data_IF_673153875521
#
_entry.id   IF_673153875521
#
_cell.length_a   1.000
_cell.length_b   1.000
_cell.length_c   1.000
_cell.angle_alpha   90.00
_cell.angle_beta   90.00
_cell.angle_gamma   90.00
#
_symmetry.space_group_name_H-M   'P 1'
#
loop_
_entity.id
_entity.type
_entity.pdbx_description
1 polymer ?
#
# COMPACT_ATOMS: atom_id res chain seq x y z
N UNK A 1 33.40 6.82 14.03
CA UNK A 1 31.53 6.13 13.81
C UNK A 1 30.66 6.66 15.05
N UNK A 2 30.35 6.09 15.66
CA UNK A 2 29.95 5.90 17.31
C UNK A 2 29.29 7.44 17.38
N UNK A 3 30.11 8.43 17.79
CA UNK A 3 30.35 9.63 18.57
C UNK A 3 28.91 10.24 17.31
N UNK A 4 29.38 10.10 16.01
CA UNK A 4 28.25 10.85 15.12
C UNK A 4 26.93 10.21 14.75
N UNK A 5 26.95 8.88 15.54
CA UNK A 5 25.75 7.90 14.93
C UNK A 5 24.43 8.73 16.69
N UNK A 6 25.17 8.98 17.49
CA UNK A 6 24.86 9.90 18.71
C UNK A 6 24.46 10.67 18.82
N UNK A 7 25.55 11.73 18.03
CA UNK A 7 24.36 12.72 17.61
C UNK A 7 23.74 13.21 16.56
N UNK A 8 23.58 12.27 15.93
CA UNK A 8 22.26 12.20 14.53
C UNK A 8 21.15 11.40 15.40
N UNK A 9 21.09 10.85 16.28
CA UNK A 9 19.91 9.96 17.19
C UNK A 9 19.36 10.91 18.12
N UNK A 10 20.29 11.78 18.45
CA UNK A 10 19.75 12.98 20.02
C UNK A 10 19.64 14.26 18.85
N UNK A 11 19.76 14.87 17.30
CA UNK A 11 19.19 15.91 16.91
C UNK A 11 18.07 15.03 16.26
N UNK A 12 17.14 13.80 16.19
CA UNK A 12 15.94 13.23 15.86
C UNK A 12 15.09 13.36 16.86
N UNK A 13 15.55 13.33 17.76
CA UNK A 13 14.94 12.92 19.34
C UNK A 13 14.70 14.76 19.67
N UNK A 14 15.05 15.87 19.66
CA UNK A 14 15.05 17.00 19.81
C UNK A 14 13.78 17.35 18.76
N UNK A 15 13.91 16.86 17.32
CA UNK A 15 13.02 17.45 16.25
C UNK A 15 11.57 16.65 16.87
N UNK A 16 11.48 15.32 17.31
CA UNK A 16 10.41 14.73 17.26
C UNK A 16 9.59 15.59 18.98
N UNK A 17 10.56 16.24 19.82
CA UNK A 17 10.39 16.83 21.01
C UNK A 17 10.54 18.20 20.89
N UNK A 18 10.37 19.35 20.49
CA UNK A 18 10.51 20.39 20.63
C UNK A 18 10.55 21.02 22.39
N UNK A 19 11.85 21.49 23.13
CA UNK A 19 11.37 22.09 24.11
C UNK A 19 12.04 21.19 24.91
N UNK A 20 12.43 19.80 24.77
CA UNK A 20 13.29 18.87 25.97
C UNK A 20 14.15 19.25 26.70
N UNK A 21 15.16 19.98 25.42
CA UNK A 21 16.38 21.18 26.53
C UNK A 21 16.11 21.98 27.34
N UNK A 22 14.87 22.31 27.55
CA UNK A 22 14.28 23.44 28.49
C UNK A 22 13.70 23.03 29.58
N UNK A 23 13.37 21.65 29.67
CA UNK A 23 12.91 20.68 30.92
C UNK A 23 13.87 20.80 31.94
N UNK A 24 13.17 20.94 33.13
CA UNK A 24 13.47 20.65 34.25
C UNK A 24 12.92 19.92 35.31
N UNK A 25 14.30 19.11 36.15
CA UNK A 25 13.66 18.31 37.29
C UNK A 25 12.65 18.67 38.56
N UNK A 26 12.29 18.02 39.37
CA UNK A 26 11.26 18.38 39.94
C UNK A 26 12.16 18.72 41.29
N UNK A 27 13.00 19.19 41.34
CA UNK A 27 14.57 19.57 42.34
C UNK A 27 15.04 21.16 41.74
N UNK A 28 14.73 21.58 40.17
CA UNK A 28 14.87 22.46 39.48
C UNK A 28 16.26 22.23 38.73
N UNK A 29 16.47 21.34 38.59
CA UNK A 29 17.60 20.85 38.12
C UNK A 29 17.68 20.85 36.67
N UNK A 30 18.23 21.90 35.91
CA UNK A 30 17.94 21.81 34.27
C UNK A 30 18.56 20.20 33.74
N UNK A 31 17.57 20.08 32.47
CA UNK A 31 17.49 18.94 32.03
C UNK A 31 19.04 18.70 31.18
N UNK A 32 19.27 19.84 30.58
CA UNK A 32 20.55 20.14 29.92
C UNK A 32 21.05 21.28 30.23
N UNK A 33 22.65 20.74 31.05
CA UNK A 33 23.29 21.86 31.49
C UNK A 33 23.86 22.93 30.08
N UNK A 34 24.56 24.16 31.04
CA UNK A 34 25.21 25.24 29.94
C UNK A 34 26.04 24.42 28.81
N UNK A 35 26.63 23.45 29.48
CA UNK A 35 27.65 23.11 28.37
C UNK A 35 27.53 21.83 27.51
N UNK A 36 26.19 21.32 27.96
CA UNK A 36 25.63 20.44 27.40
C UNK A 36 24.58 21.33 25.80
N UNK A 37 24.21 22.31 27.04
CA UNK A 37 23.33 23.19 25.42
C UNK A 37 24.15 23.66 24.47
N UNK A 38 25.85 24.29 24.84
CA UNK A 38 26.58 25.06 24.30
C UNK A 38 26.74 23.72 23.17
N UNK A 39 26.82 22.43 23.27
CA UNK A 39 27.61 21.34 22.58
C UNK A 39 26.37 20.85 21.51
N UNK A 40 24.75 20.91 22.23
CA UNK A 40 23.91 20.80 21.34
C UNK A 40 23.83 22.13 19.77
N UNK A 41 23.79 23.21 20.20
CA UNK A 41 23.91 24.17 19.69
C UNK A 41 24.82 24.03 18.49
N UNK A 42 26.32 22.97 18.84
CA UNK A 42 27.26 23.20 17.60
C UNK A 42 27.65 22.33 17.18
N UNK A 43 27.24 21.10 17.64
CA UNK A 43 27.82 20.07 17.38
C UNK A 43 26.38 18.87 16.87
N UNK A 44 24.94 19.16 17.39
CA UNK A 44 23.93 18.56 17.01
C UNK A 44 23.05 19.07 16.01
N UNK A 45 22.58 20.08 16.54
CA UNK A 45 21.29 21.54 15.79
C UNK A 45 22.17 21.37 13.89
N UNK A 46 23.38 21.26 13.87
CA UNK A 46 23.80 21.18 12.43
C UNK A 46 23.69 20.46 11.56
N UNK A 47 23.35 18.80 12.62
CA UNK A 47 22.71 17.75 11.40
C UNK A 47 21.32 17.55 11.28
N UNK A 48 21.12 18.43 11.98
CA UNK A 48 19.35 18.61 11.47
C UNK A 48 19.28 19.57 10.19
N UNK A 49 20.33 20.48 9.99
CA UNK A 49 20.68 20.88 8.64
C UNK A 49 20.78 20.99 7.38
N UNK A 50 21.61 19.59 7.92
CA UNK A 50 22.38 18.67 6.86
C UNK A 50 21.42 18.05 6.44
N UNK A 51 20.40 17.60 6.25
CA UNK A 51 19.33 16.76 5.75
C UNK A 51 17.86 17.14 5.57
N UNK A 52 17.70 18.46 5.34
CA UNK A 52 16.72 19.41 4.72
C UNK A 52 16.45 19.14 3.13
N UNK A 53 16.42 17.80 3.11
CA UNK A 53 15.87 17.19 2.42
C UNK A 53 15.06 16.85 3.27
N UNK A 54 13.56 17.22 2.99
CA UNK A 54 12.50 16.10 4.04
C UNK A 54 12.28 14.70 3.80
N UNK A 55 13.16 13.84 4.79
CA UNK A 55 12.48 12.85 4.89
C UNK A 55 11.59 12.98 4.97
N UNK A 56 10.45 13.99 4.66
CA UNK A 56 8.90 13.57 5.13
C UNK A 56 8.90 11.94 4.64
N UNK A 57 8.66 11.27 5.90
CA UNK A 57 7.25 9.91 5.92
C UNK A 57 6.44 10.45 5.48
N UNK A 58 6.37 10.36 3.96
CA UNK A 58 5.13 10.92 2.68
C UNK A 58 4.54 9.86 3.70
N UNK A 59 3.92 9.76 4.67
CA UNK A 59 2.26 9.32 4.47
C UNK A 59 1.63 10.57 2.62
N UNK A 60 2.77 10.83 1.89
CA UNK A 60 2.15 10.89 0.49
C UNK A 60 0.72 10.07 0.82
N UNK A 61 0.14 11.42 0.08
CA UNK A 61 -1.18 10.46 -0.91
C UNK A 61 -0.30 10.30 -2.31
N UNK A 62 0.66 9.77 -1.86
CA UNK A 62 1.59 8.86 -3.47
C UNK A 62 0.82 7.91 -3.73
N UNK A 63 -0.27 7.52 -4.66
CA UNK A 63 -0.82 6.77 -5.00
C UNK A 63 0.35 5.78 -4.65
N UNK A 64 -0.24 4.70 -4.52
CA UNK A 64 0.61 3.24 -4.62
C UNK A 64 1.33 2.93 -5.69
N UNK A 65 2.97 2.57 -5.86
CA UNK A 65 3.55 2.42 -7.16
C UNK A 65 2.88 1.39 -7.88
N UNK A 66 1.79 0.58 -8.04
CA UNK A 66 1.13 -0.28 -8.36
C UNK A 66 -0.09 0.61 -9.49
N UNK A 67 -0.65 1.35 -8.41
CA UNK A 67 -1.97 2.94 -8.81
C UNK A 67 -1.19 3.36 -10.23
N UNK A 68 -0.35 3.76 -9.97
CA UNK A 68 0.35 5.05 -10.82
C UNK A 68 0.75 3.81 -12.40
N UNK A 69 1.17 2.52 -11.95
CA UNK A 69 1.82 1.95 -12.79
C UNK A 69 0.45 1.17 -13.60
N UNK A 70 -0.74 1.18 -12.96
CA UNK A 70 -1.93 0.86 -13.60
C UNK A 70 -2.40 1.67 -14.40
N UNK A 71 -2.87 2.97 -13.94
CA UNK A 71 -3.04 4.03 -14.77
C UNK A 71 -2.04 4.23 -16.26
N UNK A 72 -0.58 4.04 -15.98
CA UNK A 72 0.23 3.87 -17.17
C UNK A 72 -0.46 3.04 -18.53
N UNK A 73 -0.57 1.95 -17.46
CA UNK A 73 -0.70 0.57 -18.45
C UNK A 73 -2.28 0.75 -18.82
N UNK A 74 -2.78 1.74 -18.38
CA UNK A 74 -4.58 2.28 -19.02
C UNK A 74 -4.01 2.78 -20.24
N UNK A 75 -3.39 4.16 -20.04
CA UNK A 75 -3.06 4.37 -21.34
C UNK A 75 -2.41 3.72 -22.84
N UNK A 76 -1.72 2.82 -22.06
CA UNK A 76 -0.51 1.92 -23.15
C UNK A 76 -1.77 1.38 -24.12
N UNK A 77 -2.18 0.70 -23.15
CA UNK A 77 -3.39 0.17 -23.23
C UNK A 77 -4.56 0.60 -24.48
N UNK A 78 -4.86 1.94 -24.42
CA UNK A 78 -5.80 2.86 -25.48
C UNK A 78 -5.17 2.89 -26.68
N UNK A 79 -3.36 2.77 -26.70
CA UNK A 79 -2.52 3.40 -27.71
C UNK A 79 -2.06 2.21 -27.99
N UNK A 80 -1.54 0.73 -28.04
CA UNK A 80 -0.56 -0.15 -27.96
C UNK A 80 -1.20 -1.67 -27.97
N UNK A 81 -2.06 -1.34 -27.34
CA UNK A 81 -3.21 -2.85 -27.11
C UNK A 81 -2.76 -3.44 -25.66
N UNK A 82 -2.99 -5.24 -25.45
CA UNK A 82 -3.32 -5.40 -24.01
C UNK A 82 -1.90 -5.74 -24.05
N UNK A 83 -1.25 -6.44 -25.11
CA UNK A 83 -0.01 -7.06 -25.02
C UNK A 83 1.28 -6.42 -24.05
N UNK A 84 1.36 -5.23 -24.79
CA UNK A 84 2.93 -4.23 -24.02
C UNK A 84 1.66 -3.12 -22.90
N UNK A 85 1.20 -3.43 -22.63
CA UNK A 85 -0.31 -2.76 -21.08
C UNK A 85 0.48 -3.97 -19.71
N UNK A 86 0.05 -5.32 -20.21
CA UNK A 86 0.55 -6.25 -19.81
C UNK A 86 2.14 -6.58 -19.18
N UNK A 87 3.07 -6.57 -20.46
CA UNK A 87 4.31 -6.89 -20.11
C UNK A 87 4.79 -5.66 -19.31
N UNK A 88 4.09 -4.13 -19.48
CA UNK A 88 4.26 -2.75 -18.36
C UNK A 88 4.30 -3.25 -17.26
N UNK A 89 3.04 -3.95 -16.66
CA UNK A 89 2.48 -4.19 -14.85
C UNK A 89 3.35 -5.53 -14.70
N UNK A 90 3.99 -6.48 -15.98
CA UNK A 90 4.57 -7.55 -15.47
C UNK A 90 6.13 -7.34 -15.39
N UNK A 91 6.74 -6.06 -15.54
CA UNK A 91 7.84 -5.83 -15.16
C UNK A 91 7.96 -5.21 -14.14
N UNK A 92 6.65 -4.57 -13.21
CA UNK A 92 6.53 -4.12 -12.41
C UNK A 92 6.86 -5.34 -11.02
N UNK A 93 6.13 -6.29 -11.27
CA UNK A 93 5.48 -7.43 -10.55
C UNK A 93 6.99 -7.91 -10.04
N UNK A 94 8.37 -8.75 -11.27
CA UNK A 94 9.05 -8.75 -11.17
C UNK A 94 10.07 -7.66 -10.42
N UNK A 95 9.85 -6.65 -10.22
CA UNK A 95 10.75 -5.91 -9.33
C UNK A 95 9.91 -5.51 -8.16
N UNK A 96 8.94 -5.94 -8.10
CA UNK A 96 7.81 -5.96 -6.62
C UNK A 96 8.76 -7.32 -5.12
N UNK A 97 8.81 -6.47 -4.34
CA UNK A 97 9.13 -6.71 -3.11
C UNK A 97 8.67 -7.10 -1.81
N UNK A 98 8.33 -8.23 -1.16
CA UNK A 98 7.15 -8.25 -0.36
C UNK A 98 5.54 -9.01 -1.03
N UNK A 99 5.16 -9.82 -0.08
CA UNK A 99 3.79 -10.55 -0.84
C UNK A 99 2.76 -9.43 -1.19
N UNK A 100 2.55 -8.51 0.24
CA UNK A 100 1.59 -7.94 -0.18
C UNK A 100 1.66 -6.75 -0.99
N UNK A 101 3.40 -6.62 -1.87
CA UNK A 101 3.25 -5.97 -3.07
C UNK A 101 2.80 -6.50 -4.41
N UNK A 102 3.31 -7.99 -3.96
CA UNK A 102 3.28 -8.95 -4.94
C UNK A 102 1.34 -9.11 -5.83
N UNK A 103 0.98 -9.67 -4.52
CA UNK A 103 -0.46 -9.02 -4.30
C UNK A 103 -1.34 -8.15 -5.42
N UNK A 104 -0.83 -6.76 -5.10
CA UNK A 104 -1.16 -5.95 -5.80
C UNK A 104 -1.49 -5.16 -7.37
N UNK A 105 0.06 -5.96 -6.91
CA UNK A 105 0.81 -5.53 -8.86
C UNK A 105 -0.25 -7.22 -9.62
N UNK A 106 -0.45 -7.76 -8.83
CA UNK A 106 -1.24 -9.36 -9.71
C UNK A 106 -2.63 -8.67 -9.43
N UNK A 107 -3.42 -8.03 -8.57
CA UNK A 107 -4.81 -7.52 -8.38
C UNK A 107 -4.73 -6.32 -10.25
N UNK A 108 -3.60 -5.38 -9.85
CA UNK A 108 -3.91 -4.57 -10.81
C UNK A 108 -3.66 -5.35 -12.47
N UNK A 109 -2.80 -6.10 -11.90
CA UNK A 109 -2.91 -7.21 -13.51
C UNK A 109 -4.34 -7.72 -14.33
N UNK A 110 -5.31 -8.25 -13.26
CA UNK A 110 -6.86 -8.53 -13.25
C UNK A 110 -7.91 -6.99 -13.69
N UNK A 111 -7.58 -6.03 -12.73
CA UNK A 111 -8.30 -5.31 -13.15
C UNK A 111 -7.97 -4.39 -14.65
N UNK A 112 -6.69 -4.37 -15.26
CA UNK A 112 -6.67 -4.35 -16.46
C UNK A 112 -6.87 -4.98 -17.16
N UNK A 113 -7.13 -6.27 -17.40
CA UNK A 113 -8.20 -7.34 -17.96
C UNK A 113 -9.41 -7.22 -18.20
N UNK A 114 -9.82 -6.43 -16.99
CA UNK A 114 -11.24 -6.67 -17.41
C UNK A 114 -11.24 -5.17 -17.69
N UNK A 115 -10.91 -4.03 -17.55
CA UNK A 115 -11.06 -3.20 -18.85
C UNK A 115 -10.63 -3.30 -20.09
N UNK A 116 -9.99 -4.22 -20.20
CA UNK A 116 -9.69 -4.72 -21.72
C UNK A 116 -10.75 -5.86 -22.34
N UNK A 117 -11.99 -5.84 -21.58
CA UNK A 117 -12.94 -6.65 -21.85
C UNK A 117 -12.41 -8.06 -22.25
N UNK A 118 -11.34 -8.39 -21.25
CA UNK A 118 -10.74 -9.91 -21.14
C UNK A 118 -11.75 -10.63 -19.80
N UNK A 119 -12.80 -10.79 -19.99
CA UNK A 119 -13.64 -10.86 -18.89
C UNK A 119 -13.33 -12.26 -18.22
N UNK A 120 -12.97 -13.68 -19.12
CA UNK A 120 -12.65 -15.00 -18.62
C UNK A 120 -11.23 -15.02 -18.31
N UNK A 121 -10.31 -14.93 -18.85
CA UNK A 121 -8.92 -13.99 -18.32
C UNK A 121 -8.90 -13.26 -16.83
N UNK A 122 -9.73 -12.31 -16.53
CA UNK A 122 -9.86 -11.90 -15.61
C UNK A 122 -10.46 -12.52 -14.16
N UNK A 123 -11.52 -13.63 -14.57
CA UNK A 123 -11.79 -14.22 -13.49
C UNK A 123 -10.95 -15.36 -13.08
N UNK A 124 -10.24 -15.86 -13.87
CA UNK A 124 -9.45 -16.90 -13.54
C UNK A 124 -8.12 -16.57 -12.73
N UNK A 125 -7.74 -14.90 -13.28
CA UNK A 125 -6.88 -14.13 -12.14
C UNK A 125 -7.12 -13.97 -10.69
N UNK A 126 -8.64 -13.95 -10.67
CA UNK A 126 -9.60 -12.96 -9.90
C UNK A 126 -9.83 -14.04 -8.98
N UNK A 127 -9.48 -15.47 -8.88
CA UNK A 127 -10.01 -16.90 -8.40
C UNK A 127 -8.76 -17.39 -7.56
N UNK A 128 -7.69 -17.17 -8.33
CA UNK A 128 -6.76 -17.82 -7.90
C UNK A 128 -6.31 -16.58 -7.04
N UNK A 129 -6.70 -15.36 -7.06
CA UNK A 129 -6.53 -13.99 -6.15
C UNK A 129 -7.04 -14.69 -4.54
N UNK A 130 -8.47 -14.74 -4.97
CA UNK A 130 -9.22 -15.03 -3.82
C UNK A 130 -8.70 -16.19 -2.86
N UNK A 131 -8.50 -17.13 -4.14
CA UNK A 131 -8.26 -18.89 -3.06
C UNK A 131 -7.12 -18.49 -2.37
N UNK A 132 -5.91 -17.37 -2.50
CA UNK A 132 -4.89 -16.71 -1.68
C UNK A 132 -4.90 -16.15 -0.62
N UNK A 133 -5.89 -15.65 -1.07
CA UNK A 133 -6.85 -14.37 0.29
C UNK A 133 -7.30 -15.15 1.82
N UNK A 134 -8.02 -16.48 0.96
CA UNK A 134 -8.35 -17.54 2.09
C UNK A 134 -7.65 -18.18 2.55
N UNK A 135 -6.45 -18.86 1.64
CA UNK A 135 -5.07 -19.80 2.26
C UNK A 135 -4.58 -18.40 3.60
N UNK A 136 -4.45 -17.65 3.40
CA UNK A 136 -3.40 -16.92 3.97
C UNK A 136 -4.05 -16.39 5.14
N UNK A 137 -5.77 -16.18 5.25
CA UNK A 137 -6.65 -15.61 6.41
C UNK A 137 -6.29 -13.91 6.08
N UNK A 138 -5.72 -13.94 4.84
CA UNK A 138 -5.45 -12.09 4.80
C UNK A 138 -6.84 -11.50 5.16
N UNK A 139 -8.00 -12.12 4.61
CA UNK A 139 -9.23 -11.64 4.83
C UNK A 139 -9.47 -11.00 6.55
N UNK A 140 -8.82 -11.30 7.58
CA UNK A 140 -8.91 -10.90 9.09
C UNK A 140 -8.18 -9.70 9.03
N UNK A 141 -7.32 -9.56 7.97
CA UNK A 141 -6.26 -8.36 8.81
C UNK A 141 -6.78 -7.25 7.53
N UNK A 142 -7.22 -7.18 6.23
CA UNK A 142 -7.56 -6.47 5.28
C UNK A 142 -8.81 -6.67 4.57
N UNK A 143 -9.95 -6.37 5.59
CA UNK A 143 -11.08 -6.93 4.45
C UNK A 143 -11.76 -6.21 3.49
N UNK A 144 -11.05 -4.74 3.47
CA UNK A 144 -11.32 -4.00 2.31
C UNK A 144 -10.75 -4.70 0.91
N UNK A 145 -9.39 -5.23 1.06
CA UNK A 145 -8.92 -5.37 -0.10
C UNK A 145 -9.77 -7.04 -0.70
N UNK A 146 -10.25 -7.60 0.32
CA UNK A 146 -11.00 -9.14 -0.25
C UNK A 146 -12.63 -8.66 -0.54
N UNK A 147 -13.11 -7.39 -0.37
CA UNK A 147 -14.37 -6.78 -0.76
C UNK A 147 -14.22 -6.44 -2.25
N UNK A 148 -12.80 -5.42 -2.59
CA UNK A 148 -12.91 -5.37 -4.02
C UNK A 148 -12.39 -6.38 -4.82
N UNK A 149 -11.80 -7.84 -4.50
CA UNK A 149 -11.50 -8.80 -5.21
C UNK A 149 -12.87 -9.28 -5.68
N UNK A 150 -13.83 -9.77 -4.46
CA UNK A 150 -15.28 -10.07 -4.73
C UNK A 150 -16.32 -8.91 -5.57
N UNK A 151 -15.79 -8.08 -5.87
CA UNK A 151 -16.93 -7.33 -6.20
C UNK A 151 -16.24 -7.17 -7.51
N UNK A 152 -14.97 -7.28 -7.80
CA UNK A 152 -14.54 -7.13 -8.96
C UNK A 152 -14.64 -8.55 -9.99
N UNK A 153 -14.64 -9.83 -9.00
CA UNK A 153 -15.20 -11.29 -9.35
C UNK A 153 -16.95 -10.90 -9.72
N UNK A 154 -17.37 -10.57 -9.06
CA UNK A 154 -18.95 -10.50 -9.43
C UNK A 154 -19.59 -10.03 -10.30
N UNK A 155 -18.47 -8.63 -10.91
CA UNK A 155 -18.73 -7.44 -11.56
C UNK A 155 -18.29 -8.33 -13.23
N UNK A 156 -17.07 -9.12 -12.89
CA UNK A 156 -16.49 -10.29 -13.78
C UNK A 156 -17.83 -10.91 -14.50
N UNK A 157 -18.13 -11.97 -13.46
CA UNK A 157 -19.42 -13.01 -13.63
C UNK A 157 -20.69 -12.36 -14.16
N UNK A 158 -20.77 -11.35 -13.83
CA UNK A 158 -21.84 -10.58 -14.32
C UNK A 158 -21.95 -10.38 -16.39
N UNK A 159 -20.79 -10.00 -16.37
CA UNK A 159 -20.68 -9.63 -17.77
C UNK A 159 -20.29 -10.64 -18.68
N UNK A 160 -19.94 -11.79 -18.18
CA UNK A 160 -19.79 -13.20 -19.26
C UNK A 160 -21.19 -13.72 -19.35
N UNK A 161 -21.27 -14.56 -20.76
CA UNK A 161 -21.99 -15.36 -20.73
C UNK A 161 -22.61 -15.81 -19.69
N UNK A 162 -23.92 -16.17 -19.41
CA UNK A 162 -24.30 -17.19 -18.22
C UNK A 162 -24.35 -18.12 -18.32
N UNK A 163 -23.30 -18.68 -18.11
CA UNK A 163 -22.97 -20.44 -18.23
C UNK A 163 -23.13 -20.94 -16.36
N UNK A 164 -24.02 -21.90 -16.45
CA UNK A 164 -24.37 -22.59 -15.49
C UNK A 164 -23.37 -22.73 -14.40
N UNK A 165 -22.07 -23.05 -14.70
CA UNK A 165 -21.13 -22.69 -13.43
C UNK A 165 -20.46 -21.45 -13.31
N UNK A 166 -21.05 -20.12 -14.08
CA UNK A 166 -20.45 -18.88 -13.86
C UNK A 166 -22.18 -18.31 -12.99
N UNK A 167 -22.78 -18.90 -12.97
CA UNK A 167 -24.24 -18.72 -11.99
C UNK A 167 -23.79 -19.26 -10.65
N UNK A 168 -23.54 -20.47 -10.71
CA UNK A 168 -23.35 -20.77 -9.32
C UNK A 168 -22.09 -20.41 -9.02
N UNK A 169 -21.01 -20.39 -9.02
CA UNK A 169 -19.77 -19.60 -8.90
C UNK A 169 -19.88 -17.59 -8.33
N UNK A 170 -21.22 -17.08 -9.10
CA UNK A 170 -21.67 -15.77 -8.85
C UNK A 170 -22.66 -15.81 -7.44
N UNK A 171 -23.32 -16.79 -6.93
CA UNK A 171 -24.56 -17.11 -5.84
C UNK A 171 -23.07 -17.44 -4.85
N UNK A 172 -21.86 -18.06 -4.91
CA UNK A 172 -21.28 -18.58 -4.12
C UNK A 172 -20.36 -17.34 -3.58
N UNK A 173 -19.94 -16.08 -4.16
CA UNK A 173 -19.31 -15.17 -4.33
C UNK A 173 -20.34 -13.89 -3.51
N UNK A 174 -21.39 -14.08 -4.10
CA UNK A 174 -22.33 -13.51 -3.44
C UNK A 174 -22.81 -13.63 -1.82
N UNK A 175 -23.00 -15.06 -1.71
CA UNK A 175 -23.31 -15.18 -0.39
C UNK A 175 -22.30 -14.91 0.92
N UNK A 176 -20.89 -15.32 0.12
CA UNK A 176 -19.32 -14.93 0.63
C UNK A 176 -19.62 -12.84 0.86
N UNK A 177 -19.72 -12.23 0.19
CA UNK A 177 -20.21 -10.73 0.35
C UNK A 177 -20.68 -10.44 0.72
N UNK A 178 -22.55 -10.87 1.00
CA UNK A 178 -23.02 -10.93 1.97
C UNK A 178 -22.53 -11.18 3.50
N UNK A 179 -21.41 -11.90 3.86
CA UNK A 179 -21.25 -12.57 5.31
C UNK A 179 -19.53 -11.84 5.66
N UNK A 180 -19.34 -11.06 4.64
CA UNK A 180 -18.26 -10.01 5.19
C UNK A 180 -18.44 -8.76 5.27
N UNK A 181 -19.88 -8.34 4.27
CA UNK A 181 -20.31 -6.67 4.27
C UNK A 181 -21.70 -6.83 4.22
N UNK A 182 -22.54 -6.65 5.61
CA UNK A 182 -24.33 -6.77 5.26
C UNK A 182 -24.42 -5.32 4.57
N UNK A 183 -23.73 -4.49 5.00
CA UNK A 183 -23.64 -2.99 4.28
C UNK A 183 -24.22 -3.44 2.80
N UNK A 184 -23.16 -4.38 1.95
CA UNK A 184 -23.87 -4.00 0.19
C UNK A 184 -24.86 -4.85 0.39
N UNK A 185 -25.59 -5.29 1.36
CA UNK A 185 -26.39 -5.81 0.85
C UNK A 185 -27.85 -5.16 1.15
N UNK A 186 -27.53 -4.04 1.64
CA UNK A 186 -28.74 -2.74 1.68
C UNK A 186 -28.94 -1.96 0.92
N UNK A 187 -27.90 -1.65 -0.16
CA UNK A 187 -27.98 -0.75 -1.42
C UNK A 187 -28.52 -1.13 -2.86
#
# INVERSE_FOLDING_TARGET
MAMREVEIHFALLIQRLPGIVELRYHDGTPFADPATRAWISASVLPHLQTNNAPRKVEVADTQPVWEVALEAALLVLRKEGLKPAVQFLKQGLQKAQGGRARFFWQFALARLCFVAKKYELAKAQLETLDQTLQESGLHAWEPDLALEVLHLLHSCCELLPQNQVVRERKEEIYRRLCHLDLEVVLE
#
